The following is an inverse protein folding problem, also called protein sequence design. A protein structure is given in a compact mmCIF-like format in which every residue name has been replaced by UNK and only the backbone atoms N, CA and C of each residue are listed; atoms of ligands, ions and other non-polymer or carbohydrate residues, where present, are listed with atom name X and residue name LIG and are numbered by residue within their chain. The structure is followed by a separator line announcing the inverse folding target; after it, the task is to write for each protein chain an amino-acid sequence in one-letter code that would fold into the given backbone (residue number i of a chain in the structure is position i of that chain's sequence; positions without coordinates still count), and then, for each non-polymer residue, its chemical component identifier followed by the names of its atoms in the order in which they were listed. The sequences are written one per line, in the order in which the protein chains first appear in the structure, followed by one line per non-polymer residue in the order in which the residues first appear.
data_IF_953694681405
#
_entry.id   IF_953694681405
#
_cell.length_a   1.000
_cell.length_b   1.000
_cell.length_c   1.000
_cell.angle_alpha   90.00
_cell.angle_beta   90.00
_cell.angle_gamma   90.00
#
_symmetry.space_group_name_H-M   'P 1'
#
loop_
_entity.id
_entity.type
_entity.pdbx_description
1 polymer ?
#
# COMPACT_ATOMS: atom_id res chain seq x y z
N UNK A 1 -22.91 58.09 51.99
CA UNK A 1 -22.05 57.09 51.21
C UNK A 1 -20.89 57.75 50.40
N UNK A 2 -20.49 58.94 51.08
CA UNK A 2 -19.42 58.99 50.36
C UNK A 2 -17.85 59.47 51.27
N UNK A 3 -17.95 59.35 52.48
CA UNK A 3 -17.48 59.78 53.21
C UNK A 3 -15.80 58.54 53.70
N UNK A 4 -16.60 56.89 53.43
CA UNK A 4 -15.33 55.81 52.88
C UNK A 4 -14.01 56.31 52.21
N UNK A 5 -14.36 56.90 51.02
CA UNK A 5 -13.30 56.73 49.93
C UNK A 5 -12.21 58.18 50.12
N UNK A 6 -12.49 59.14 51.50
CA UNK A 6 -11.36 60.14 51.99
C UNK A 6 -10.31 59.36 52.66
N UNK A 7 -10.21 58.13 53.22
CA UNK A 7 -9.29 57.78 53.82
C UNK A 7 -8.28 56.87 53.15
N UNK A 8 -6.80 57.80 53.13
CA UNK A 8 -5.96 57.47 52.44
C UNK A 8 -5.42 55.53 52.13
N UNK A 9 -5.45 54.88 53.41
CA UNK A 9 -5.94 53.31 53.24
C UNK A 9 -6.65 52.87 52.52
N UNK A 10 -7.51 53.03 52.31
CA UNK A 10 -8.74 53.02 51.45
C UNK A 10 -8.30 52.94 49.98
N UNK A 11 -8.09 54.14 49.90
CA UNK A 11 -7.09 54.46 48.27
C UNK A 11 -6.51 53.38 48.09
N UNK A 12 -5.11 53.11 48.63
CA UNK A 12 -3.87 52.42 48.49
C UNK A 12 -4.59 50.82 48.41
N UNK A 13 -5.68 50.62 49.41
CA UNK A 13 -6.07 49.21 48.97
C UNK A 13 -6.48 49.07 47.94
N UNK A 14 -7.38 49.81 47.28
CA UNK A 14 -8.29 49.66 45.97
C UNK A 14 -6.98 49.54 44.57
N UNK A 15 -5.94 50.41 45.17
CA UNK A 15 -4.73 50.34 44.04
C UNK A 15 -4.08 49.20 44.07
N UNK A 16 -3.71 48.84 45.22
CA UNK A 16 -2.87 47.64 45.13
C UNK A 16 -4.21 46.34 44.64
N UNK A 17 -5.13 46.48 44.38
CA UNK A 17 -6.48 45.35 44.11
C UNK A 17 -6.20 45.24 42.76
N UNK A 18 -6.13 46.52 42.09
CA UNK A 18 -6.19 46.71 40.98
C UNK A 18 -5.07 46.08 40.27
N UNK A 19 -3.50 46.40 40.55
CA UNK A 19 -2.23 46.08 40.04
C UNK A 19 -2.60 44.46 40.75
N UNK A 20 -2.95 43.98 41.48
CA UNK A 20 -3.08 42.17 41.44
C UNK A 20 -4.14 42.00 40.27
N UNK A 21 -5.11 42.17 40.14
CA UNK A 21 -6.07 42.10 38.65
C UNK A 21 -5.49 41.94 37.79
N UNK A 22 -4.45 43.03 37.06
CA UNK A 22 -4.08 43.30 36.45
C UNK A 22 -2.72 42.69 35.62
N UNK A 23 -2.39 42.14 36.56
CA UNK A 23 -0.67 41.42 36.80
C UNK A 23 -1.45 39.80 36.74
N UNK A 24 -3.09 39.45 37.40
CA UNK A 24 -3.32 38.50 37.01
C UNK A 24 -4.25 38.00 36.00
N UNK A 25 -4.79 39.20 35.57
CA UNK A 25 -4.84 39.15 33.70
C UNK A 25 -3.97 38.78 32.69
N UNK A 26 -2.73 39.73 32.50
CA UNK A 26 -1.78 39.29 32.07
C UNK A 26 -1.00 38.03 32.51
N UNK A 27 -1.32 37.30 33.39
CA UNK A 27 -0.53 36.05 33.57
C UNK A 27 -1.35 34.64 32.68
N UNK A 28 -2.78 35.01 32.91
CA UNK A 28 -3.91 34.20 32.17
C UNK A 28 -3.81 34.05 30.66
N UNK A 29 -3.45 35.41 30.14
CA UNK A 29 -3.61 35.74 28.79
C UNK A 29 -2.35 35.08 28.42
N UNK A 30 -1.09 35.57 28.69
CA UNK A 30 0.14 34.63 28.30
C UNK A 30 -0.15 33.04 28.67
N UNK A 31 -0.64 32.71 29.78
CA UNK A 31 -0.93 31.06 29.41
C UNK A 31 -2.40 30.34 28.40
N UNK A 32 -2.76 31.29 28.01
CA UNK A 32 -4.11 30.76 26.88
C UNK A 32 -3.07 31.50 25.30
N UNK A 33 -1.84 32.00 25.52
CA UNK A 33 -1.31 32.18 24.19
C UNK A 33 -0.15 31.07 23.78
N UNK A 34 0.45 30.75 25.20
CA UNK A 34 1.39 29.53 24.90
C UNK A 34 0.28 28.09 24.86
N UNK A 35 -0.73 27.54 25.61
CA UNK A 35 -1.52 26.80 24.70
C UNK A 35 -2.05 27.02 23.83
N UNK A 36 -2.93 28.17 23.14
CA UNK A 36 -2.72 27.85 21.53
C UNK A 36 -1.37 28.00 20.65
N UNK A 37 -0.45 27.78 20.90
CA UNK A 37 0.95 27.93 20.15
C UNK A 37 1.50 26.34 20.66
N UNK A 38 0.76 25.85 21.41
CA UNK A 38 1.14 24.51 21.71
C UNK A 38 0.14 23.77 20.88
N UNK A 39 -1.13 23.87 20.52
CA UNK A 39 -2.64 23.31 19.97
C UNK A 39 -2.04 23.69 18.52
N UNK A 40 -0.96 24.07 18.03
CA UNK A 40 -0.99 24.75 16.29
C UNK A 40 -0.10 23.88 15.76
N UNK A 41 0.43 22.98 16.60
CA UNK A 41 1.86 22.11 16.04
C UNK A 41 0.89 20.35 15.99
N UNK A 42 -0.01 20.32 15.84
CA UNK A 42 -0.51 18.63 15.55
C UNK A 42 -1.30 18.89 14.34
N UNK A 43 -0.84 19.35 12.82
CA UNK A 43 -1.20 18.93 11.99
C UNK A 43 -1.33 17.69 12.09
N UNK A 44 -2.31 16.73 12.65
CA UNK A 44 -2.59 15.37 12.27
C UNK A 44 -2.29 15.46 10.39
N UNK A 45 -1.49 14.89 10.21
CA UNK A 45 -1.53 14.15 8.41
C UNK A 45 -2.81 13.08 8.25
N UNK A 46 -3.76 13.52 7.85
CA UNK A 46 -4.22 12.06 7.58
C UNK A 46 -3.58 11.19 6.81
N UNK A 47 -2.61 10.30 7.22
CA UNK A 47 -2.31 9.39 6.92
C UNK A 47 -3.35 8.30 5.54
N UNK A 48 -3.16 8.77 4.39
CA UNK A 48 -4.11 8.15 4.09
C UNK A 48 -3.62 6.66 3.63
N UNK A 49 -4.70 5.68 4.21
CA UNK A 49 -4.40 4.00 4.27
C UNK A 49 -4.50 3.66 2.70
N UNK A 50 -3.08 2.88 2.09
CA UNK A 50 -3.09 3.08 0.83
C UNK A 50 -2.22 1.40 0.77
N UNK A 51 -2.08 0.62 -0.06
CA UNK A 51 -1.43 -0.57 0.12
C UNK A 51 -0.01 -0.31 0.28
N UNK A 52 0.69 0.22 0.53
CA UNK A 52 2.25 0.63 0.88
C UNK A 52 1.67 0.85 2.23
N UNK A 53 0.66 0.88 3.42
CA UNK A 53 1.15 1.11 4.97
C UNK A 53 -0.18 0.83 5.56
N UNK A 54 -0.60 -0.14 4.58
CA UNK A 54 -1.77 -1.28 5.43
C UNK A 54 -0.87 -2.36 6.03
N UNK A 55 -1.46 -3.40 6.78
CA UNK A 55 -0.82 -4.69 7.47
C UNK A 55 -1.23 -5.93 5.85
N UNK A 56 0.21 -5.89 5.93
CA UNK A 56 0.22 -6.97 4.52
C UNK A 56 -0.54 -8.29 4.80
N UNK A 57 -0.58 -8.75 6.38
CA UNK A 57 -1.24 -10.03 6.45
C UNK A 57 -2.87 -10.28 6.45
N UNK A 58 -3.15 -8.59 6.26
CA UNK A 58 -4.90 -8.65 6.17
C UNK A 58 -5.46 -9.20 4.77
N UNK A 59 -4.50 -9.56 3.12
CA UNK A 59 -4.49 -10.18 2.21
C UNK A 59 -4.17 -11.52 2.07
N UNK A 60 -3.66 -11.88 3.35
CA UNK A 60 -3.35 -13.65 3.18
C UNK A 60 -4.54 -14.30 2.87
N UNK A 61 -5.64 -14.17 3.17
CA UNK A 61 -7.10 -15.08 3.20
C UNK A 61 -7.25 -14.90 1.65
N UNK A 62 -7.88 -13.58 1.41
CA UNK A 62 -8.32 -12.79 0.59
C UNK A 62 -7.56 -13.55 -1.02
N UNK A 63 -6.14 -13.55 -0.95
CA UNK A 63 -5.09 -14.08 -2.05
C UNK A 63 -5.06 -15.88 -1.90
N UNK A 64 -5.11 -16.43 -0.90
CA UNK A 64 -5.60 -17.81 -0.78
C UNK A 64 -6.99 -18.11 -1.54
N UNK A 65 -8.38 -17.70 -1.18
CA UNK A 65 -9.31 -17.94 -1.50
C UNK A 65 -9.48 -17.75 -3.12
N UNK A 66 -8.98 -16.53 -3.23
CA UNK A 66 -8.94 -16.20 -5.30
C UNK A 66 -7.70 -17.43 -5.85
N UNK A 67 -7.41 -17.49 -5.33
CA UNK A 67 -5.96 -18.73 -5.19
C UNK A 67 -7.29 -19.81 -5.81
N UNK A 68 -7.97 -20.25 -4.57
CA UNK A 68 -8.66 -21.17 -5.10
C UNK A 68 -9.63 -21.71 -5.68
N UNK A 69 -10.17 -20.69 -5.97
CA UNK A 69 -11.08 -20.32 -6.86
C UNK A 69 -10.77 -20.43 -8.40
N UNK A 70 -9.15 -19.53 -8.63
CA UNK A 70 -8.62 -19.70 -9.68
C UNK A 70 -7.94 -21.14 -10.08
N UNK A 71 -7.73 -21.91 -9.53
CA UNK A 71 -7.13 -23.22 -9.62
C UNK A 71 -8.35 -24.21 -9.90
N UNK A 72 -9.68 -24.04 -9.40
CA UNK A 72 -10.23 -24.83 -9.80
C UNK A 72 -10.68 -24.37 -10.76
N UNK A 73 -11.24 -23.64 -11.02
CA UNK A 73 -11.87 -22.99 -12.46
C UNK A 73 -11.01 -23.24 -13.66
N UNK A 74 -9.39 -23.82 -13.55
CA UNK A 74 -8.92 -23.88 -14.15
C UNK A 74 -8.72 -25.64 -14.61
N UNK A 75 -8.44 -26.74 -13.28
CA UNK A 75 -8.74 -27.78 -13.57
C UNK A 75 -10.51 -28.26 -13.86
N UNK A 76 -11.48 -27.62 -13.58
CA UNK A 76 -12.82 -27.62 -14.35
C UNK A 76 -12.72 -27.44 -16.03
N UNK A 77 -11.42 -26.56 -16.37
CA UNK A 77 -11.52 -26.86 -17.75
C UNK A 77 -10.45 -28.31 -18.50
N UNK A 78 -9.26 -28.37 -17.65
CA UNK A 78 -8.48 -29.41 -17.75
C UNK A 78 -7.77 -29.38 -16.74
N UNK A 79 -7.90 -30.93 -16.16
CA UNK A 79 -7.26 -31.40 -15.52
C UNK A 79 -5.65 -31.36 -14.76
N UNK A 80 -4.77 -30.68 -16.44
CA UNK A 80 -3.33 -30.79 -16.51
C UNK A 80 -3.22 -29.35 -16.40
N UNK A 81 -4.06 -28.38 -16.49
CA UNK A 81 -3.54 -27.05 -15.86
C UNK A 81 -2.59 -26.81 -14.54
N UNK A 82 -2.08 -26.38 -14.84
CA UNK A 82 -0.70 -26.07 -13.15
C UNK A 82 -0.49 -24.23 -13.50
N UNK A 83 -0.77 -23.79 -12.42
CA UNK A 83 -0.25 -22.40 -12.03
C UNK A 83 1.53 -22.39 -12.38
N UNK A 84 1.45 -21.17 -13.16
CA UNK A 84 3.03 -20.83 -13.91
C UNK A 84 3.05 -19.23 -13.84
N UNK A 85 2.02 -18.79 -13.63
CA UNK A 85 2.53 -17.20 -12.81
C UNK A 85 1.27 -16.46 -12.41
N UNK A 86 1.61 -15.25 -11.47
CA UNK A 86 0.41 -14.60 -10.59
C UNK A 86 0.82 -13.16 -11.28
N UNK A 87 -0.17 -12.38 -12.04
CA UNK A 87 0.49 -11.37 -12.36
C UNK A 87 -1.00 -10.19 -11.91
N UNK A 88 -0.12 -8.71 -11.19
CA UNK A 88 -1.19 -7.90 -10.57
C UNK A 88 -1.09 -6.48 -11.03
N UNK A 89 -1.94 -5.94 -11.32
CA UNK A 89 -1.85 -4.64 -11.82
C UNK A 89 -2.50 -3.91 -10.82
N UNK A 90 -1.84 -2.50 -10.12
CA UNK A 90 -2.41 -1.63 -9.69
C UNK A 90 -2.21 0.03 -10.00
N UNK A 91 -2.96 0.25 -9.85
CA UNK A 91 -2.96 2.03 -10.70
C UNK A 91 -2.35 2.97 -9.52
N UNK A 92 -2.12 4.09 -10.15
CA UNK A 92 -0.82 4.88 -9.60
C UNK A 92 -1.54 5.47 -8.06
N UNK A 93 -2.67 5.14 -8.02
CA UNK A 93 -3.07 5.39 -6.55
C UNK A 93 -2.64 4.80 -5.21
N UNK A 94 -2.34 3.28 -5.72
CA UNK A 94 -2.51 2.10 -4.93
C UNK A 94 -3.02 2.20 -3.76
N UNK A 95 -4.63 2.51 -4.27
CA UNK A 95 -5.90 2.72 -2.86
C UNK A 95 -6.13 1.17 -2.93
N UNK A 96 -6.68 0.58 -1.59
CA UNK A 96 -7.09 -0.73 -1.44
C UNK A 96 -7.88 -1.29 -2.37
N UNK A 97 -8.15 -2.55 -2.78
CA UNK A 97 -8.88 -3.56 -4.19
C UNK A 97 -9.33 -2.59 -5.08
N UNK A 98 -8.48 -1.85 -5.55
CA UNK A 98 -8.17 -1.16 -7.02
C UNK A 98 -7.56 -1.86 -8.07
N UNK A 99 -6.66 -2.85 -7.70
CA UNK A 99 -5.91 -3.56 -8.83
C UNK A 99 -6.88 -4.38 -9.27
N UNK A 100 -6.21 -5.04 -10.39
CA UNK A 100 -6.70 -6.53 -10.84
C UNK A 100 -5.01 -7.73 -10.78
N UNK A 101 -5.82 -8.74 -10.53
CA UNK A 101 -4.97 -10.47 -10.08
C UNK A 101 -5.13 -11.31 -11.46
N UNK A 102 -4.24 -11.74 -12.11
CA UNK A 102 -4.46 -12.73 -13.26
C UNK A 102 -3.21 -13.93 -12.62
N UNK A 103 -4.58 -15.12 -12.31
CA UNK A 103 -3.67 -16.73 -12.39
C UNK A 103 -3.31 -16.77 -13.81
N UNK A 104 -2.15 -17.11 -13.97
CA UNK A 104 -2.12 -17.77 -15.85
C UNK A 104 -1.45 -19.54 -15.35
N UNK A 105 -2.21 -20.49 -15.96
CA UNK A 105 -2.20 -21.59 -16.28
C UNK A 105 -1.77 -21.99 -17.58
N UNK A 106 -1.31 -22.93 -17.21
CA UNK A 106 -0.31 -23.91 -18.70
C UNK A 106 -0.67 -25.45 -18.83
N UNK A 107 -0.57 -25.91 -19.21
CA UNK A 107 -0.60 -27.66 -19.89
C UNK A 107 0.42 -27.88 -20.80
N UNK A 108 0.85 -28.94 -20.51
CA UNK A 108 1.98 -29.68 -21.16
C UNK A 108 1.19 -30.12 -22.89
N UNK A 109 -0.23 -30.26 -22.56
CA UNK A 109 -1.16 -30.26 -23.97
C UNK A 109 -1.35 -29.32 -24.66
N UNK A 110 -1.83 -28.26 -23.86
CA UNK A 110 -2.06 -26.89 -24.73
C UNK A 110 -0.62 -25.97 -25.03
N UNK A 111 0.09 -26.60 -26.57
CA UNK A 111 0.90 -25.59 -26.83
C UNK A 111 1.06 -24.12 -27.11
N UNK A 112 -0.65 -23.80 -27.65
CA UNK A 112 -0.79 -22.70 -28.34
C UNK A 112 -1.16 -21.52 -27.24
N UNK A 113 -1.97 -21.61 -26.29
CA UNK A 113 -2.63 -20.62 -24.99
C UNK A 113 -1.91 -21.00 -23.82
N UNK A 114 -2.54 -19.79 -23.02
CA UNK A 114 -2.23 -19.65 -21.82
C UNK A 114 -3.71 -19.54 -21.12
N UNK A 115 -4.06 -20.39 -20.32
CA UNK A 115 -5.26 -19.90 -19.68
C UNK A 115 -5.10 -19.34 -18.53
N UNK A 116 -6.17 -18.10 -18.67
CA UNK A 116 -6.10 -16.81 -17.44
C UNK A 116 -7.09 -16.77 -17.25
N UNK A 117 -7.05 -16.64 -15.75
CA UNK A 117 -8.29 -15.87 -15.12
C UNK A 117 -8.01 -14.64 -14.62
N UNK A 118 -8.85 -13.80 -14.56
CA UNK A 118 -8.60 -12.59 -14.14
C UNK A 118 -9.92 -11.93 -12.79
N UNK A 119 -9.27 -11.38 -11.90
CA UNK A 119 -9.75 -11.07 -11.00
C UNK A 119 -10.00 -9.24 -10.90
N UNK A 120 -11.12 -8.77 -10.40
CA UNK A 120 -11.71 -7.38 -10.19
C UNK A 120 -10.83 -6.95 -8.54
N UNK A 121 -9.92 -6.58 -8.50
CA UNK A 121 -10.00 -6.33 -6.54
C UNK A 121 -11.08 -5.87 -6.32
N UNK A 122 -11.83 -4.69 -6.51
CA UNK A 122 -12.76 -4.02 -6.48
C UNK A 122 -14.16 -5.06 -5.82
N UNK A 123 -14.42 -5.43 -6.71
CA UNK A 123 -15.44 -6.65 -6.60
C UNK A 123 -15.75 -7.88 -6.69
N UNK A 124 -14.64 -8.76 -6.75
CA UNK A 124 -14.15 -10.25 -6.86
C UNK A 124 -15.17 -10.85 -7.97
N UNK A 125 -15.21 -9.97 -8.74
CA UNK A 125 -15.81 -10.43 -10.20
C UNK A 125 -14.54 -11.26 -10.77
N UNK A 126 -14.89 -12.62 -11.56
CA UNK A 126 -13.80 -12.63 -12.26
C UNK A 126 -14.19 -13.24 -13.62
N UNK A 127 -12.90 -12.85 -14.64
CA UNK A 127 -13.25 -13.44 -16.37
C UNK A 127 -12.16 -14.29 -16.67
N UNK A 128 -12.23 -15.54 -17.79
CA UNK A 128 -11.49 -16.05 -18.19
C UNK A 128 -11.45 -16.28 -19.59
N UNK A 129 -10.32 -16.01 -19.92
CA UNK A 129 -9.71 -16.27 -21.21
C UNK A 129 -8.70 -17.71 -21.46
N UNK A 130 -8.74 -17.56 -23.02
CA UNK A 130 -7.20 -18.22 -23.46
C UNK A 130 -6.62 -16.97 -24.07
N UNK A 131 -5.58 -16.85 -24.46
CA UNK A 131 -4.31 -15.67 -24.33
C UNK A 131 -3.45 -16.43 -25.34
N UNK A 132 -3.11 -16.75 -26.78
CA UNK A 132 -2.12 -17.17 -27.22
C UNK A 132 -0.81 -17.13 -26.51
N UNK A 133 0.14 -17.44 -26.38
CA UNK A 133 1.25 -18.29 -25.65
C UNK A 133 2.30 -16.76 -26.28
N UNK A 134 2.54 -16.20 -27.15
CA UNK A 134 2.87 -15.11 -28.14
C UNK A 134 2.42 -14.25 -27.86
N UNK A 135 1.33 -14.11 -27.35
CA UNK A 135 0.48 -12.78 -27.15
C UNK A 135 0.47 -12.16 -25.82
N UNK A 136 1.63 -13.24 -25.23
CA UNK A 136 1.41 -12.57 -23.44
C UNK A 136 2.65 -12.89 -22.63
N UNK A 137 2.64 -13.93 -21.78
CA UNK A 137 3.90 -14.75 -21.21
C UNK A 137 4.67 -15.91 -21.46
N UNK A 138 3.99 -16.35 -22.84
CA UNK A 138 4.62 -17.15 -23.64
C UNK A 138 4.94 -18.40 -22.39
N UNK A 139 5.62 -19.57 -23.16
CA UNK A 139 5.84 -20.89 -22.24
C UNK A 139 6.41 -20.82 -20.51
N UNK A 140 6.04 -19.91 -20.00
CA UNK A 140 6.54 -19.66 -18.46
C UNK A 140 6.62 -21.27 -17.91
N UNK A 141 7.29 -21.67 -17.31
CA UNK A 141 7.32 -22.70 -16.71
C UNK A 141 6.42 -23.15 -15.43
N UNK A 142 5.81 -24.05 -14.83
CA UNK A 142 5.21 -24.52 -13.62
C UNK A 142 5.89 -23.52 -12.58
N UNK A 143 4.94 -23.48 -11.92
CA UNK A 143 5.23 -22.38 -10.85
C UNK A 143 5.19 -23.49 -9.58
N UNK A 144 6.53 -23.42 -8.69
CA UNK A 144 6.33 -24.05 -6.87
C UNK A 144 5.80 -23.32 -6.38
N UNK A 145 4.42 -23.62 -6.14
CA UNK A 145 4.07 -22.62 -4.79
C UNK A 145 4.21 -23.11 -3.63
N UNK A 146 5.07 -24.00 -3.43
CA UNK A 146 5.97 -24.56 -2.03
C UNK A 146 6.94 -23.32 -1.30
N UNK A 147 7.21 -22.67 -2.81
CA UNK A 147 8.23 -21.59 -2.80
C UNK A 147 7.60 -19.83 -1.89
N UNK A 148 6.61 -19.65 -2.64
CA UNK A 148 5.15 -18.37 -2.22
C UNK A 148 4.96 -18.20 -1.03
N UNK A 149 5.98 -17.65 -0.24
CA UNK A 149 5.24 -17.46 0.94
C UNK A 149 4.88 -16.08 1.55
N UNK A 150 4.72 -14.87 0.59
CA UNK A 150 4.14 -14.08 0.85
C UNK A 150 3.23 -13.59 0.23
N UNK A 151 2.67 -12.41 0.12
CA UNK A 151 1.36 -11.81 -1.03
C UNK A 151 1.81 -10.56 -1.68
N UNK A 152 1.33 -10.07 -2.44
CA UNK A 152 1.79 -8.92 -3.65
C UNK A 152 1.98 -7.59 -2.86
N UNK A 153 1.17 -7.14 -1.40
CA UNK A 153 1.28 -6.22 -0.72
C UNK A 153 2.33 -6.30 0.23
N UNK A 154 3.15 -7.57 0.79
CA UNK A 154 4.12 -7.94 0.95
C UNK A 154 5.48 -7.24 0.44
N UNK A 155 5.28 -7.70 -0.92
CA UNK A 155 5.95 -7.56 -1.91
C UNK A 155 6.39 -5.73 -2.38
N UNK A 156 4.89 -5.65 -2.67
CA UNK A 156 4.71 -4.07 -2.80
C UNK A 156 5.80 -3.59 -1.68
N UNK A 157 5.43 -3.58 -0.59
CA UNK A 157 6.18 -2.77 0.55
C UNK A 157 7.66 -2.84 0.77
N UNK A 158 8.37 -4.22 0.50
CA UNK A 158 9.50 -4.63 0.27
C UNK A 158 10.21 -3.67 -0.95
N UNK A 159 9.32 -3.73 -1.47
CA UNK A 159 9.85 -2.63 -3.35
C UNK A 159 9.62 -1.37 -3.01
N UNK A 160 8.67 -0.98 -2.17
CA UNK A 160 8.67 0.81 -1.52
C UNK A 160 10.24 0.72 -1.15
N UNK A 161 10.56 0.24 0.01
CA UNK A 161 11.44 0.39 0.69
C UNK A 161 12.85 0.40 0.24
N UNK A 162 12.91 -0.52 -0.54
CA UNK A 162 14.04 -0.98 -2.32
C UNK A 162 14.51 -0.22 -3.42
N UNK A 163 13.48 1.28 -3.04
CA UNK A 163 13.80 2.58 -4.10
C UNK A 163 12.62 2.73 -4.56
N UNK A 164 11.36 2.04 -4.31
CA UNK A 164 10.13 2.19 -5.55
C UNK A 164 9.57 3.65 -4.74
N UNK A 165 9.60 3.66 -3.20
CA UNK A 165 9.34 5.09 -3.03
C UNK A 165 9.75 6.62 -3.11
N UNK A 166 10.88 6.26 -3.61
CA UNK A 166 11.61 7.39 -3.80
C UNK A 166 11.75 7.88 -5.70
N UNK A 167 10.93 6.27 -6.16
CA UNK A 167 10.69 6.53 -7.81
C UNK A 167 9.44 7.18 -7.90
N UNK A 168 8.03 7.08 -6.87
CA UNK A 168 7.29 7.81 -7.31
C UNK A 168 6.78 9.07 -6.61
N UNK A 169 7.76 9.30 -5.70
CA UNK A 169 8.09 10.84 -5.46
C UNK A 169 8.35 11.80 -6.67
N UNK A 170 9.47 10.95 -7.33
CA UNK A 170 10.55 12.03 -7.88
C UNK A 170 9.97 11.77 -9.73
N UNK A 171 8.74 10.59 -9.73
CA UNK A 171 7.92 10.69 -11.29
C UNK A 171 6.57 10.70 -10.62
N UNK A 172 5.84 11.04 -11.92
CA UNK A 172 4.24 10.84 -11.88
C UNK A 172 3.91 9.26 -11.97
N UNK A 173 3.93 8.37 -11.21
CA UNK A 173 3.60 7.30 -11.49
C UNK A 173 2.20 7.08 -12.44
N UNK A 174 1.90 5.73 -13.25
CA UNK A 174 1.53 5.70 -14.29
C UNK A 174 0.18 4.44 -13.47
N UNK A 175 1.40 3.56 -13.49
CA UNK A 175 0.86 1.98 -12.91
C UNK A 175 1.99 1.19 -11.94
N UNK A 176 1.80 0.37 -11.08
CA UNK A 176 2.76 -1.01 -10.31
C UNK A 176 2.30 -2.01 -11.33
N UNK A 177 2.90 -2.86 -12.32
CA UNK A 177 2.89 -4.48 -12.50
C UNK A 177 3.60 -5.50 -11.44
N UNK A 178 3.13 -6.49 -10.74
CA UNK A 178 3.67 -6.91 -10.23
C UNK A 178 3.56 -8.73 -11.15
N UNK A 179 4.74 -9.49 -10.84
CA UNK A 179 4.70 -10.67 -11.70
C UNK A 179 5.25 -11.87 -10.42
N UNK A 180 4.73 -12.69 -10.25
CA UNK A 180 5.28 -13.77 -9.58
C UNK A 180 5.40 -14.80 -10.33
N UNK A 181 6.47 -15.41 -11.04
CA UNK A 181 6.74 -16.23 -11.66
C UNK A 181 8.48 -16.59 -11.67
N UNK A 182 8.36 -18.26 -11.90
CA UNK A 182 10.02 -18.73 -11.87
C UNK A 182 10.76 -17.89 -13.06
N UNK A 183 12.12 -18.09 -13.21
CA UNK A 183 12.69 -17.11 -13.92
C UNK A 183 14.09 -18.08 -13.93
N UNK A 184 14.41 -17.98 -15.58
CA UNK A 184 15.53 -18.25 -16.00
C UNK A 184 16.93 -17.51 -15.54
N UNK A 185 17.78 -18.22 -15.43
CA UNK A 185 18.45 -19.89 -15.63
C UNK A 185 18.33 -20.20 -13.93
N UNK A 186 18.16 -19.58 -13.46
CA UNK A 186 18.64 -20.06 -12.04
C UNK A 186 17.13 -21.41 -11.35
N UNK A 187 16.13 -21.14 -12.27
CA UNK A 187 14.71 -21.20 -11.33
C UNK A 187 14.41 -20.66 -10.11
N UNK A 188 14.72 -19.46 -9.96
CA UNK A 188 14.08 -18.83 -8.91
C UNK A 188 12.80 -17.93 -8.98
N UNK A 189 11.67 -18.42 -7.77
CA UNK A 189 10.46 -17.91 -7.88
C UNK A 189 10.60 -16.13 -7.23
N UNK A 190 10.28 -15.49 -8.31
CA UNK A 190 10.24 -14.08 -7.89
C UNK A 190 9.50 -13.48 -8.44
N UNK A 191 8.77 -12.58 -7.23
CA UNK A 191 8.39 -11.07 -7.31
C UNK A 191 9.02 -9.92 -8.24
N UNK A 192 8.75 -10.19 -9.39
CA UNK A 192 8.93 -8.81 -10.27
C UNK A 192 8.45 -7.38 -10.19
N UNK A 193 8.45 -6.42 -9.41
CA UNK A 193 7.87 -5.45 -8.99
C UNK A 193 8.15 -4.57 -10.00
N UNK A 194 7.65 -3.73 -11.17
CA UNK A 194 7.74 -2.74 -12.00
C UNK A 194 6.78 -1.74 -11.51
N UNK A 195 7.68 -0.67 -11.53
CA UNK A 195 6.94 0.51 -11.25
C UNK A 195 6.64 1.86 -13.22
N UNK A 196 6.00 2.01 -13.24
CA UNK A 196 5.77 2.57 -14.47
C UNK A 196 5.69 4.04 -14.19
N UNK A 197 6.14 5.22 -14.95
CA UNK A 197 5.64 6.34 -14.74
C UNK A 197 5.81 6.80 -16.84
N UNK A 198 5.75 8.06 -16.99
CA UNK A 198 6.18 8.48 -18.41
C UNK A 198 7.38 8.80 -18.89
N UNK A 199 7.76 7.69 -19.40
CA UNK A 199 8.74 7.65 -20.52
C UNK A 199 10.18 6.81 -19.28
N UNK A 200 9.63 6.17 -18.76
CA UNK A 200 10.53 5.38 -17.21
C UNK A 200 10.13 4.22 -16.66
N UNK A 201 10.89 3.52 -15.96
CA UNK A 201 10.72 2.28 -14.91
C UNK A 201 11.63 1.86 -14.57
N UNK A 202 10.50 1.58 -13.04
CA UNK A 202 11.83 1.27 -11.93
C UNK A 202 11.67 -0.12 -11.68
N UNK A 203 12.49 -1.25 -11.07
CA UNK A 203 12.08 -2.33 -11.33
C UNK A 203 12.68 -2.96 -10.02
N UNK A 204 12.55 -3.95 -9.32
CA UNK A 204 12.58 -4.78 -8.09
C UNK A 204 12.48 -6.27 -8.05
N UNK A 205 13.36 -6.99 -8.28
CA UNK A 205 13.14 -8.59 -8.06
C UNK A 205 13.46 -8.82 -6.60
N UNK A 206 12.21 -9.73 -6.08
CA UNK A 206 12.17 -10.06 -4.80
C UNK A 206 11.89 -11.28 -4.79
N UNK A 207 13.07 -12.10 -4.13
CA UNK A 207 12.48 -13.62 -3.62
C UNK A 207 11.27 -14.45 -3.28
N UNK A 208 10.65 -15.00 -3.36
CA UNK A 208 9.34 -14.83 -2.88
C UNK A 208 9.52 -15.99 -1.89
N UNK A 209 10.46 -16.73 -1.26
CA UNK A 209 10.61 -17.75 -0.61
C UNK A 209 11.18 -16.96 1.01
N UNK A 210 12.20 -15.85 0.81
CA UNK A 210 12.87 -15.31 2.06
C UNK A 210 12.56 -13.88 1.46
N UNK A 211 12.10 -13.20 0.69
CA UNK A 211 12.09 -11.78 0.67
C UNK A 211 13.34 -10.77 0.45
N UNK A 212 14.49 -11.63 -0.24
CA UNK A 212 15.55 -10.76 -0.49
C UNK A 212 15.66 -10.42 -1.51
N UNK A 213 15.81 -8.87 -1.97
CA UNK A 213 15.91 -8.46 -3.26
C UNK A 213 16.90 -9.04 -3.81
N UNK A 214 16.65 -9.05 -5.23
CA UNK A 214 18.16 -9.80 -6.32
C UNK A 214 18.79 -8.55 -7.28
N UNK A 215 19.67 -8.87 -7.54
CA UNK A 215 19.65 -7.79 -8.66
C UNK A 215 19.12 -8.31 -10.04
#
# INVERSE_FOLDING_TARGET
MLEVFKKPVVIIIIVVAIVVALVWSYLDKRSQEKKAEQTATTQETVQITNLTNIDATEFDQFVKDEYAVASSKALETNSKYQLSAIVVELPASLEVNSGTDRYVFVSDKDTLNNWVITFSQENQSYLRALIPKGDYIGNAPVMDTTLWKFNFVTALQIAEENGGMGFREANSLESVTMTLRHTEPNNWLLWNVEYKARGTSFKVNIDANSGKVTE
#
